data_IF_071204343142
#
_entry.id   IF_071204343142
#
_cell.length_a   1.000
_cell.length_b   1.000
_cell.length_c   1.000
_cell.angle_alpha   90.00
_cell.angle_beta   90.00
_cell.angle_gamma   90.00
#
_symmetry.space_group_name_H-M   'P 1'
#
loop_
_entity.id
_entity.type
_entity.pdbx_description
1 polymer ?
#
# COMPACT_ATOMS: atom_id res chain seq x y z
N UNK A 1 -18.38 -2.02 53.26
CA UNK A 1 -17.68 -1.51 52.32
C UNK A 1 -16.16 -1.52 52.10
N UNK A 2 -15.78 -2.67 50.72
CA UNK A 2 -16.24 -2.54 49.42
C UNK A 2 -15.24 -1.43 48.89
N UNK A 3 -14.71 -1.68 48.20
CA UNK A 3 -14.72 -2.13 46.73
C UNK A 3 -13.12 -2.61 46.23
N UNK A 4 -13.20 -3.75 45.74
CA UNK A 4 -12.21 -4.10 44.47
C UNK A 4 -13.06 -3.81 43.59
N UNK A 5 -11.80 -3.41 42.59
CA UNK A 5 -12.58 -2.55 40.71
C UNK A 5 -11.09 -2.96 40.48
N UNK A 6 -10.87 -3.90 39.74
CA UNK A 6 -11.17 -4.14 38.39
C UNK A 6 -10.05 -3.54 37.54
N UNK A 7 -9.50 -4.96 36.92
CA UNK A 7 -8.32 -4.95 35.88
C UNK A 7 -9.75 -4.57 34.54
N UNK A 8 -9.36 -4.20 33.28
CA UNK A 8 -10.16 -3.61 31.85
C UNK A 8 -8.99 -2.62 31.33
N UNK A 9 -8.23 -2.01 30.61
CA UNK A 9 -8.14 -2.88 29.11
C UNK A 9 -8.13 -1.97 28.49
N UNK A 10 -6.84 -1.98 27.41
CA UNK A 10 -6.16 -1.10 27.27
C UNK A 10 -6.75 -1.20 25.44
N UNK A 11 -7.66 -0.22 25.35
CA UNK A 11 -8.03 -0.44 23.46
C UNK A 11 -7.15 0.04 23.02
N UNK A 12 -7.30 -0.99 21.44
CA UNK A 12 -6.37 -1.31 20.73
C UNK A 12 -5.82 0.06 19.98
N UNK A 13 -5.64 -0.14 19.47
CA UNK A 13 -4.92 1.14 18.36
C UNK A 13 -5.26 0.63 17.22
N UNK A 14 -6.77 1.07 17.13
CA UNK A 14 -7.29 0.92 15.98
C UNK A 14 -7.00 2.97 15.52
N UNK A 15 -6.02 2.77 14.23
CA UNK A 15 -6.00 4.27 13.60
C UNK A 15 -7.33 4.26 12.77
N UNK A 16 -8.51 5.01 13.70
CA UNK A 16 -10.14 5.43 13.18
C UNK A 16 -9.37 5.65 11.31
N UNK A 17 -9.62 4.70 10.72
CA UNK A 17 -9.56 4.79 9.34
C UNK A 17 -10.87 6.08 9.02
N UNK A 18 -10.40 7.06 8.60
CA UNK A 18 -10.87 7.80 8.04
C UNK A 18 -11.40 7.67 6.88
N UNK A 19 -12.92 7.54 6.56
CA UNK A 19 -13.46 6.86 5.50
C UNK A 19 -13.32 7.42 3.98
N UNK A 20 -11.84 8.66 4.02
CA UNK A 20 -11.86 9.63 2.94
C UNK A 20 -10.39 9.27 2.68
N UNK A 21 -9.81 7.89 3.30
CA UNK A 21 -8.38 8.39 2.83
C UNK A 21 -8.00 7.59 1.60
N UNK A 22 -8.00 8.20 0.42
CA UNK A 22 -7.46 7.89 -1.04
C UNK A 22 -6.99 6.26 -0.65
N UNK A 23 -6.24 5.53 0.28
CA UNK A 23 -5.55 4.91 0.66
C UNK A 23 -5.97 3.49 0.86
N UNK A 24 -7.16 3.92 1.57
CA UNK A 24 -8.65 2.65 2.35
C UNK A 24 -9.18 2.57 1.45
N UNK A 25 -9.88 3.37 0.09
CA UNK A 25 -10.08 3.20 -1.31
C UNK A 25 -9.87 2.34 -2.06
N UNK A 26 -8.28 1.90 -1.90
CA UNK A 26 -7.94 1.02 -2.82
C UNK A 26 -8.06 -0.71 -1.99
N UNK A 27 -8.44 -1.48 -3.63
CA UNK A 27 -8.76 -2.96 -2.86
C UNK A 27 -7.67 -3.64 -3.36
N UNK A 28 -7.43 -2.95 -1.38
CA UNK A 28 -6.33 -4.15 -0.72
C UNK A 28 -5.53 -5.66 -1.10
N UNK A 29 -6.86 -6.22 -1.31
CA UNK A 29 -7.22 -7.55 -1.26
C UNK A 29 -7.30 -7.96 -2.96
N UNK A 30 -7.44 -7.44 -3.87
CA UNK A 30 -6.93 -7.24 -5.35
C UNK A 30 -5.41 -7.21 -5.50
N UNK A 31 -5.05 -6.14 -4.95
CA UNK A 31 -3.89 -5.62 -5.19
C UNK A 31 -2.72 -7.03 -4.59
N UNK A 32 -3.03 -7.69 -3.41
CA UNK A 32 -2.42 -9.05 -2.61
C UNK A 32 -2.81 -10.17 -3.54
N UNK A 33 -4.14 -10.48 -4.09
CA UNK A 33 -4.31 -11.63 -4.92
C UNK A 33 -3.39 -10.96 -6.55
N UNK A 34 -2.90 -10.06 -6.86
CA UNK A 34 -2.18 -9.26 -7.69
C UNK A 34 -0.73 -9.80 -7.55
N UNK A 35 -0.19 -10.07 -6.37
CA UNK A 35 1.07 -9.77 -5.88
C UNK A 35 1.91 -8.89 -5.48
N UNK A 36 1.45 -7.89 -5.38
CA UNK A 36 1.45 -6.32 -4.82
C UNK A 36 1.01 -5.71 -3.81
N UNK A 37 1.33 -4.59 -3.42
CA UNK A 37 0.96 -3.92 -2.18
C UNK A 37 1.07 -2.63 -2.40
N UNK A 38 0.58 -1.45 -1.69
CA UNK A 38 0.86 0.08 -1.35
C UNK A 38 0.82 0.11 0.26
N UNK A 39 2.15 0.41 0.33
CA UNK A 39 2.39 0.66 2.19
C UNK A 39 2.32 2.38 2.43
N UNK A 40 1.73 2.51 3.30
CA UNK A 40 2.15 4.05 4.03
C UNK A 40 3.16 3.34 4.94
N UNK A 41 4.73 4.16 4.42
CA UNK A 41 5.69 4.17 5.04
C UNK A 41 6.05 5.27 6.15
N UNK A 42 5.03 5.86 6.58
CA UNK A 42 4.83 6.94 7.32
C UNK A 42 5.23 8.01 6.49
N UNK A 43 5.89 9.40 6.94
CA UNK A 43 6.26 10.35 7.11
C UNK A 43 7.68 10.73 6.88
N UNK A 44 7.92 12.22 5.71
CA UNK A 44 9.21 12.33 5.45
C UNK A 44 9.35 13.18 6.43
N UNK A 45 10.99 13.58 6.67
CA UNK A 45 10.94 15.07 7.28
C UNK A 45 10.59 16.22 7.02
N UNK A 46 9.96 16.34 5.81
CA UNK A 46 9.34 17.84 5.53
C UNK A 46 7.38 17.78 5.80
N UNK A 47 7.17 16.15 6.28
CA UNK A 47 5.39 16.05 6.61
C UNK A 47 5.12 15.85 5.58
N UNK A 48 5.00 15.18 4.20
CA UNK A 48 4.79 14.78 3.05
C UNK A 48 4.84 13.12 3.55
N UNK A 49 3.73 12.94 3.36
CA UNK A 49 3.24 10.74 3.39
C UNK A 49 4.39 10.04 2.55
N UNK A 50 4.78 9.36 3.14
CA UNK A 50 5.58 8.30 2.37
C UNK A 50 4.46 6.94 2.03
N UNK A 51 4.42 6.76 0.36
CA UNK A 51 3.70 6.04 -0.11
C UNK A 51 4.10 5.20 -1.06
N UNK A 52 4.65 4.18 -0.76
CA UNK A 52 5.11 3.26 -1.75
C UNK A 52 4.66 1.83 -2.24
N UNK A 53 5.08 1.55 -3.66
CA UNK A 53 4.65 0.36 -4.25
C UNK A 53 5.51 -0.79 -4.41
N UNK A 54 5.22 -2.24 -3.46
CA UNK A 54 6.06 -2.90 -3.08
C UNK A 54 5.77 -3.99 -3.53
N UNK A 55 6.42 -5.09 -3.73
CA UNK A 55 5.64 -6.07 -4.22
C UNK A 55 5.22 -7.01 -2.70
N UNK A 56 4.60 -8.41 -2.34
CA UNK A 56 4.05 -8.76 -1.19
C UNK A 56 5.02 -9.72 -1.17
N UNK A 57 5.71 -9.35 0.25
CA UNK A 57 6.98 -10.43 0.54
C UNK A 57 6.17 -11.88 0.83
N UNK A 58 5.08 -11.92 2.12
CA UNK A 58 4.46 -13.22 2.08
C UNK A 58 3.30 -13.48 1.97
N UNK A 59 2.93 -13.89 0.55
CA UNK A 59 1.42 -14.35 0.14
C UNK A 59 0.91 -15.35 0.44
N UNK A 60 -0.78 -14.99 0.53
CA UNK A 60 -0.87 -16.40 1.16
C UNK A 60 -0.82 -17.67 0.21
N UNK A 61 -0.40 -18.82 0.65
CA UNK A 61 0.14 -20.12 0.16
C UNK A 61 0.72 -20.36 -1.08
N UNK A 62 1.64 -20.05 -1.16
CA UNK A 62 2.78 -19.66 -2.76
C UNK A 62 3.80 -19.20 -3.09
N UNK A 63 4.68 -19.31 -4.02
CA UNK A 63 5.80 -18.21 -4.19
C UNK A 63 5.24 -16.85 -4.43
N UNK A 64 6.18 -15.83 -3.58
CA UNK A 64 6.34 -14.56 -4.21
C UNK A 64 5.88 -14.65 -5.88
N UNK A 65 4.78 -13.89 -6.02
CA UNK A 65 4.68 -13.25 -7.58
C UNK A 65 5.62 -12.44 -8.25
N UNK A 66 6.69 -11.65 -7.46
CA UNK A 66 7.58 -11.19 -7.71
C UNK A 66 8.45 -11.18 -7.38
N UNK A 67 10.15 -10.78 -8.09
CA UNK A 67 11.32 -11.65 -7.36
C UNK A 67 11.37 -10.05 -6.10
N UNK A 68 11.64 -8.87 -6.88
CA UNK A 68 11.99 -7.59 -6.55
C UNK A 68 10.27 -6.33 -6.40
N UNK A 69 10.51 -5.93 -5.51
CA UNK A 69 9.86 -4.50 -6.19
C UNK A 69 9.62 -3.84 -7.36
N UNK A 70 10.50 -4.08 -8.05
CA UNK A 70 10.98 -3.54 -9.57
C UNK A 70 10.26 -4.52 -10.60
N UNK A 71 9.84 -5.61 -9.82
CA UNK A 71 9.08 -6.50 -10.96
C UNK A 71 7.48 -5.97 -10.55
N UNK A 72 6.99 -5.86 -9.88
CA UNK A 72 5.54 -5.60 -9.14
C UNK A 72 5.72 -4.17 -10.02
N UNK A 73 6.54 -3.14 -9.75
CA UNK A 73 6.62 -1.79 -10.14
C UNK A 73 6.14 -1.61 -12.06
N UNK A 74 6.97 -3.11 -12.84
CA UNK A 74 6.42 -3.26 -13.75
C UNK A 74 5.06 -3.60 -14.38
N UNK A 75 4.78 -4.67 -13.64
CA UNK A 75 3.67 -5.45 -13.81
C UNK A 75 2.45 -4.31 -13.63
N UNK A 76 2.46 -3.36 -12.71
CA UNK A 76 1.61 -2.50 -12.53
C UNK A 76 1.08 -1.25 -13.52
N UNK A 77 2.61 -1.16 -13.84
CA UNK A 77 2.77 -0.02 -14.96
C UNK A 77 2.25 -0.67 -16.44
N UNK A 78 2.49 -1.98 -16.51
CA UNK A 78 1.82 -2.54 -17.92
C UNK A 78 0.64 -2.27 -17.83
N UNK A 79 -0.27 -2.79 -16.78
CA UNK A 79 -1.61 -3.12 -16.36
C UNK A 79 -2.32 -1.98 -16.26
N UNK A 80 -2.13 -0.46 -15.83
CA UNK A 80 -2.05 1.21 -16.16
C UNK A 80 -2.19 1.26 -17.66
N UNK A 81 -1.14 0.69 -18.69
CA UNK A 81 -1.00 1.00 -20.17
C UNK A 81 -2.17 0.32 -20.70
N UNK A 82 -2.25 -0.90 -20.10
CA UNK A 82 -3.42 -1.26 -21.08
C UNK A 82 -5.48 -0.92 -20.43
N UNK A 83 -4.95 -0.10 -19.95
CA UNK A 83 -6.44 0.48 -19.59
C UNK A 83 -6.75 0.30 -18.64
N UNK A 84 -5.93 -0.11 -17.32
CA UNK A 84 -6.87 -1.28 -16.25
C UNK A 84 -6.76 0.22 -14.92
N UNK A 85 -8.32 0.39 -14.92
CA UNK A 85 -8.81 1.68 -13.81
C UNK A 85 -8.11 1.44 -12.63
N UNK A 86 -8.15 0.22 -11.79
CA UNK A 86 -7.64 -0.35 -10.46
C UNK A 86 -5.88 0.12 -10.30
N UNK A 87 -5.29 -0.57 -11.50
CA UNK A 87 -3.33 -0.05 -11.76
C UNK A 87 -3.28 1.53 -11.95
N UNK A 88 -3.81 2.14 -12.47
CA UNK A 88 -4.48 3.34 -13.05
C UNK A 88 -4.40 4.46 -11.34
N UNK A 89 -5.55 3.75 -10.74
CA UNK A 89 -5.54 4.41 -9.67
C UNK A 89 -4.78 3.82 -8.34
N UNK A 90 -4.00 2.55 -8.44
CA UNK A 90 -2.71 3.19 -7.20
C UNK A 90 -1.58 3.50 -7.70
N UNK A 91 -0.81 3.55 -8.91
CA UNK A 91 -0.04 4.62 -9.31
C UNK A 91 -0.18 6.17 -9.01
N UNK A 92 -1.62 6.37 -8.95
CA UNK A 92 -2.27 8.05 -8.32
C UNK A 92 -2.11 7.88 -6.84
N UNK A 93 -1.89 6.81 -5.90
CA UNK A 93 -2.10 6.97 -4.75
C UNK A 93 -0.08 7.01 -4.04
N UNK A 94 0.72 6.44 -4.91
CA UNK A 94 2.02 6.00 -4.41
C UNK A 94 2.38 7.92 -4.04
N UNK A 95 3.97 8.09 -3.37
CA UNK A 95 4.08 9.29 -3.25
C UNK A 95 5.18 9.47 -4.11
N UNK A 96 5.46 10.96 -4.53
CA UNK A 96 6.35 11.63 -5.41
C UNK A 96 7.70 10.95 -5.93
N UNK A 97 8.48 10.66 -4.86
CA UNK A 97 9.63 9.69 -4.77
C UNK A 97 9.64 8.63 -5.65
N UNK A 98 8.53 7.99 -4.92
CA UNK A 98 8.36 6.47 -5.50
C UNK A 98 7.79 7.15 -7.18
N UNK A 99 7.19 7.49 -7.16
CA UNK A 99 6.55 7.95 -8.71
C UNK A 99 7.74 8.29 -9.79
N UNK A 100 8.50 8.88 -9.08
CA UNK A 100 9.89 9.17 -9.65
C UNK A 100 10.87 7.91 -10.05
N UNK A 101 11.06 6.86 -9.11
CA UNK A 101 11.34 5.72 -9.18
C UNK A 101 11.05 4.93 -10.33
N UNK A 102 10.05 5.08 -10.06
CA UNK A 102 9.08 3.84 -11.30
C UNK A 102 9.24 4.40 -12.31
N UNK A 103 9.20 5.91 -12.60
CA UNK A 103 9.28 5.78 -13.79
C UNK A 103 10.43 6.02 -14.81
N UNK A 104 11.84 6.43 -13.72
CA UNK A 104 13.05 6.15 -14.25
C UNK A 104 13.16 4.55 -14.66
N UNK A 105 12.39 3.64 -14.03
CA UNK A 105 12.68 2.36 -14.14
C UNK A 105 11.56 1.85 -15.18
N UNK A 106 10.72 1.88 -15.23
CA UNK A 106 9.66 1.23 -16.50
C UNK A 106 8.94 2.62 -17.34
N UNK A 107 9.86 3.67 -17.32
CA UNK A 107 9.03 4.90 -18.09
C UNK A 107 7.80 5.31 -17.70
N UNK A 108 7.62 6.66 -18.18
CA UNK A 108 6.39 7.54 -18.05
C UNK A 108 4.96 6.39 -18.07
N UNK A 109 4.19 6.96 -17.62
CA UNK A 109 2.56 6.24 -17.92
C UNK A 109 1.29 6.93 -18.05
#
# INVERSE_FOLDING_TARGET
>A
MTIHHHTLGNPPIGAKTNPLDPLDALDHEAAQRDGWTISDCGVYSDGSRRVELQKLDDPPPGSPAFTEDRDAWLHVVQQARTGSVFHNHALQLIDRRERLAIEAHCGTW
#
